data_IF_639940344622
#
_entry.id   IF_639940344622
#
_cell.length_a   1.000
_cell.length_b   1.000
_cell.length_c   1.000
_cell.angle_alpha   90.00
_cell.angle_beta   90.00
_cell.angle_gamma   90.00
#
_symmetry.space_group_name_H-M   'P 1'
#
loop_
_entity.id
_entity.type
_entity.pdbx_description
1 polymer ?
#
# COMPACT_ATOMS: atom_id res chain seq x y z
N UNK A 1 -20.26 25.43 -10.18
CA UNK A 1 -18.75 24.58 -9.61
C UNK A 1 -19.31 23.77 -8.46
N UNK A 2 -19.04 22.85 -7.57
CA UNK A 2 -20.14 22.24 -6.88
C UNK A 2 -19.05 22.05 -5.69
N UNK A 3 -19.44 22.79 -4.42
CA UNK A 3 -18.10 22.42 -2.96
C UNK A 3 -18.49 20.72 -2.66
N UNK A 4 -17.68 19.95 -2.73
CA UNK A 4 -17.25 18.64 -1.94
C UNK A 4 -16.97 18.76 -0.91
N UNK A 5 -17.15 18.14 -0.05
CA UNK A 5 -16.58 17.40 1.71
C UNK A 5 -15.64 16.29 1.51
N UNK A 6 -14.35 17.14 1.95
CA UNK A 6 -13.46 15.98 1.94
C UNK A 6 -13.95 14.41 3.28
N UNK A 7 -14.05 13.58 2.48
CA UNK A 7 -14.99 12.58 3.25
C UNK A 7 -13.63 12.45 4.58
N UNK A 8 -14.12 12.82 6.31
CA UNK A 8 -13.45 12.64 7.59
C UNK A 8 -12.62 13.28 7.95
N UNK A 9 -12.85 14.73 6.94
CA UNK A 9 -12.35 15.87 7.62
C UNK A 9 -13.70 16.65 8.23
N UNK A 10 -14.74 16.22 8.24
CA UNK A 10 -16.09 17.00 8.45
C UNK A 10 -16.08 17.07 9.73
N UNK A 11 -16.05 17.95 10.49
CA UNK A 11 -15.93 18.29 11.63
C UNK A 11 -16.86 19.64 11.59
N UNK A 12 -18.28 19.53 11.64
CA UNK A 12 -19.08 21.04 11.51
C UNK A 12 -18.67 22.13 12.77
N UNK A 13 -17.91 21.85 13.56
CA UNK A 13 -17.67 22.61 14.81
C UNK A 13 -16.95 24.20 14.36
N UNK A 14 -15.82 24.09 13.16
CA UNK A 14 -14.67 25.48 12.74
C UNK A 14 -14.90 25.52 11.91
N UNK A 15 -16.44 25.37 10.96
CA UNK A 15 -16.51 25.91 9.89
C UNK A 15 -15.88 25.74 9.15
N UNK A 16 -15.31 26.41 7.91
CA UNK A 16 -14.94 26.99 6.56
C UNK A 16 -13.40 27.27 6.47
N UNK A 17 -13.66 28.64 7.26
CA UNK A 17 -12.96 30.17 7.40
C UNK A 17 -12.94 30.80 6.17
N UNK A 18 -12.80 31.95 5.78
CA UNK A 18 -12.93 32.83 5.00
C UNK A 18 -11.89 32.84 3.76
N UNK A 19 -12.68 32.48 2.76
CA UNK A 19 -11.90 32.71 1.47
C UNK A 19 -11.21 34.18 1.31
N UNK A 20 -9.78 34.14 0.56
CA UNK A 20 -9.31 34.98 0.38
C UNK A 20 -8.28 34.79 -0.55
N UNK A 21 -7.66 35.91 -1.47
CA UNK A 21 -6.49 35.69 -2.34
C UNK A 21 -5.46 36.74 -1.62
N UNK A 22 -5.57 37.66 -0.95
CA UNK A 22 -4.57 38.33 -0.35
C UNK A 22 -2.94 37.65 -0.04
N UNK A 23 -3.26 36.57 0.72
CA UNK A 23 -2.32 35.66 0.98
C UNK A 23 -1.34 35.08 -0.51
N UNK A 24 -1.85 34.56 -1.48
CA UNK A 24 -1.56 34.44 -2.75
C UNK A 24 -0.85 35.86 -3.39
N UNK A 25 -1.88 37.05 -3.73
CA UNK A 25 -0.89 38.37 -4.14
C UNK A 25 0.16 38.84 -3.32
N UNK A 26 0.26 38.84 -2.65
CA UNK A 26 1.32 38.86 -1.33
C UNK A 26 2.68 37.65 -1.83
N UNK A 27 2.15 36.80 -1.68
CA UNK A 27 3.86 35.35 -2.51
C UNK A 27 4.06 36.16 -3.62
N UNK A 28 2.74 36.26 -4.89
CA UNK A 28 3.23 36.43 -6.32
C UNK A 28 3.82 38.18 -6.05
N UNK A 29 3.84 38.75 -5.76
CA UNK A 29 4.42 40.25 -5.11
C UNK A 29 5.71 39.74 -5.11
N UNK A 30 6.08 39.31 -3.99
CA UNK A 30 7.41 38.78 -3.52
C UNK A 30 8.28 38.10 -4.72
N UNK A 31 7.58 37.32 -5.22
CA UNK A 31 8.41 36.81 -6.58
C UNK A 31 8.84 37.75 -6.95
N UNK A 32 7.91 38.88 -7.66
CA UNK A 32 8.07 39.96 -8.80
C UNK A 32 9.07 40.77 -8.24
N UNK A 33 9.59 40.73 -7.27
CA UNK A 33 10.84 41.71 -6.47
C UNK A 33 12.27 40.82 -6.11
N UNK A 34 11.94 39.53 -6.51
CA UNK A 34 13.20 38.52 -7.00
C UNK A 34 14.15 39.00 -8.18
N UNK A 35 15.01 39.15 -8.10
CA UNK A 35 15.93 39.22 -9.59
C UNK A 35 15.77 37.78 -10.14
N UNK A 36 15.21 37.89 -11.54
CA UNK A 36 15.67 37.16 -13.03
C UNK A 36 14.10 37.39 -13.87
N UNK A 37 14.16 37.75 -14.51
CA UNK A 37 13.58 38.44 -15.50
C UNK A 37 12.00 36.98 -16.00
N UNK A 38 12.57 36.21 -16.60
CA UNK A 38 12.04 35.15 -16.76
C UNK A 38 11.03 34.19 -15.53
N UNK A 39 11.18 34.44 -14.30
CA UNK A 39 10.33 34.24 -13.37
C UNK A 39 8.95 35.22 -13.73
N UNK A 40 8.85 36.16 -14.11
CA UNK A 40 7.84 37.19 -14.01
C UNK A 40 6.66 36.94 -14.54
N UNK A 41 6.63 36.66 -15.71
CA UNK A 41 5.42 36.82 -16.61
C UNK A 41 4.18 36.09 -15.92
N UNK A 42 4.84 35.07 -15.64
CA UNK A 42 3.41 33.96 -15.25
C UNK A 42 2.88 34.73 -13.94
N UNK A 43 3.78 34.98 -12.89
CA UNK A 43 3.23 35.69 -11.30
C UNK A 43 2.37 36.91 -11.36
N UNK A 44 2.69 37.97 -13.01
CA UNK A 44 2.06 38.68 -13.14
C UNK A 44 0.88 38.65 -14.02
N UNK A 45 0.62 37.89 -14.79
CA UNK A 45 -0.02 37.18 -15.56
C UNK A 45 -1.51 36.94 -14.62
N UNK A 46 -1.15 36.31 -13.59
CA UNK A 46 -2.02 35.81 -12.52
C UNK A 46 -2.52 36.77 -11.87
N UNK A 47 -1.87 37.56 -11.30
CA UNK A 47 -2.32 39.27 -10.37
C UNK A 47 -3.13 39.91 -11.65
N UNK A 48 -2.62 40.30 -12.25
CA UNK A 48 -3.49 41.53 -13.82
C UNK A 48 -5.05 40.37 -13.63
N UNK A 49 -5.08 38.82 -13.61
CA UNK A 49 -6.23 37.95 -14.15
C UNK A 49 -6.78 38.39 -12.42
N UNK A 50 -6.45 38.35 -11.40
CA UNK A 50 -7.42 38.37 -10.21
C UNK A 50 -7.86 40.17 -9.49
N UNK A 51 -6.63 40.78 -10.33
CA UNK A 51 -7.30 42.28 -10.40
C UNK A 51 -8.57 42.47 -11.52
N UNK A 52 -8.67 42.02 -12.45
CA UNK A 52 -9.53 42.49 -13.45
C UNK A 52 -10.63 41.70 -12.85
N UNK A 53 -10.75 40.36 -12.25
CA UNK A 53 -12.07 39.54 -11.81
C UNK A 53 -12.48 40.11 -10.41
N UNK A 54 -11.91 40.91 -9.36
CA UNK A 54 -11.93 41.78 -8.30
C UNK A 54 -12.51 42.94 -8.86
N UNK A 55 -12.27 43.72 -9.56
CA UNK A 55 -13.03 44.86 -10.39
C UNK A 55 -14.06 44.22 -10.75
N UNK A 56 -14.54 43.22 -11.75
CA UNK A 56 -15.73 42.92 -12.18
C UNK A 56 -16.79 42.21 -11.19
N UNK A 57 -16.38 41.58 -9.91
CA UNK A 57 -17.63 40.55 -9.62
C UNK A 57 -17.40 40.89 -8.17
N UNK A 58 -16.11 41.72 -7.44
CA UNK A 58 -15.86 41.81 -5.81
C UNK A 58 -14.64 41.04 -5.26
N UNK A 59 -14.52 41.25 -4.38
CA UNK A 59 -13.18 40.24 -3.96
C UNK A 59 -13.93 38.92 -3.73
N UNK A 60 -13.18 37.75 -3.49
CA UNK A 60 -13.27 36.19 -3.64
C UNK A 60 -13.91 35.94 -2.20
N UNK A 61 -15.00 35.38 -2.44
CA UNK A 61 -16.10 34.63 -1.57
C UNK A 61 -16.66 33.04 -1.73
N UNK A 62 -17.48 32.99 -0.94
CA UNK A 62 -18.67 31.25 -1.61
C UNK A 62 -19.30 31.87 -2.59
N UNK A 63 -19.87 32.91 -2.98
CA UNK A 63 -21.07 33.23 -3.37
C UNK A 63 -20.70 33.33 -4.85
N UNK A 64 -19.21 33.90 -5.17
CA UNK A 64 -18.91 34.43 -6.56
C UNK A 64 -17.66 33.03 -7.17
N UNK A 65 -17.64 32.42 -6.35
CA UNK A 65 -16.39 30.98 -6.68
C UNK A 65 -17.05 30.57 -8.34
N UNK A 66 -17.84 30.72 -8.80
CA UNK A 66 -18.05 30.43 -10.57
C UNK A 66 -17.42 31.47 -11.08
N UNK A 67 -17.32 32.82 -11.16
CA UNK A 67 -16.86 34.12 -11.50
C UNK A 67 -15.14 33.70 -11.38
N UNK A 68 -14.91 33.09 -10.67
CA UNK A 68 -13.32 33.12 -10.36
C UNK A 68 -12.95 31.90 -10.94
N UNK A 69 -13.36 31.18 -11.87
CA UNK A 69 -12.71 29.96 -12.39
C UNK A 69 -11.61 30.13 -13.36
N UNK A 70 -11.42 31.45 -14.08
CA UNK A 70 -10.16 31.98 -14.84
C UNK A 70 -9.17 31.66 -14.02
N UNK A 71 -8.92 31.96 -13.14
CA UNK A 71 -8.76 32.57 -11.96
C UNK A 71 -7.52 31.33 -11.23
N UNK A 72 -8.43 30.37 -10.89
CA UNK A 72 -8.26 28.92 -10.16
C UNK A 72 -7.62 27.94 -11.33
N UNK A 73 -7.78 28.23 -12.50
CA UNK A 73 -7.01 27.28 -13.31
C UNK A 73 -5.93 28.01 -14.21
N UNK A 74 -5.62 29.44 -13.22
CA UNK A 74 -4.20 29.70 -13.55
C UNK A 74 -3.47 29.60 -12.48
N UNK A 75 -4.36 29.60 -11.36
CA UNK A 75 -3.43 28.69 -9.73
C UNK A 75 -2.86 27.29 -10.09
N UNK A 76 -3.84 26.40 -10.93
CA UNK A 76 -3.48 24.81 -11.03
C UNK A 76 -2.48 24.54 -12.14
N UNK A 77 -1.87 26.19 -12.96
CA UNK A 77 -0.97 25.76 -13.84
C UNK A 77 -0.03 26.88 -12.93
N UNK A 78 -0.36 27.33 -12.39
CA UNK A 78 1.70 27.98 -11.37
C UNK A 78 1.74 26.65 -10.70
N UNK A 79 0.91 26.42 -9.84
CA UNK A 79 1.95 25.18 -9.48
C UNK A 79 2.03 23.71 -9.59
N UNK A 80 1.42 23.87 -11.03
CA UNK A 80 1.60 22.49 -11.82
C UNK A 80 2.64 22.88 -12.84
N UNK A 81 3.05 23.85 -13.25
CA UNK A 81 2.97 24.05 -14.88
C UNK A 81 2.22 23.74 -15.60
N UNK A 82 3.01 23.81 -16.87
CA UNK A 82 2.43 23.22 -18.36
C UNK A 82 2.62 21.70 -19.14
N UNK A 83 2.51 21.08 -17.34
CA UNK A 83 2.65 19.35 -18.16
C UNK A 83 1.14 19.16 -18.46
N UNK A 84 1.08 18.93 -19.34
CA UNK A 84 -0.04 18.16 -20.30
C UNK A 84 -0.14 16.60 -19.78
N UNK A 85 0.64 16.24 -19.48
CA UNK A 85 0.60 14.27 -19.60
C UNK A 85 0.66 13.74 -17.88
N UNK A 86 1.04 14.85 -16.81
CA UNK A 86 0.46 14.35 -15.45
C UNK A 86 -0.46 15.16 -14.92
N UNK A 87 -1.68 14.86 -15.14
CA UNK A 87 -3.26 15.55 -14.56
C UNK A 87 -3.12 14.86 -13.14
N UNK A 88 -2.31 15.81 -12.17
CA UNK A 88 -2.53 15.91 -10.68
C UNK A 88 -3.64 15.21 -9.90
N UNK A 89 -4.43 15.09 -9.10
CA UNK A 89 -5.35 14.51 -8.33
C UNK A 89 -5.18 15.71 -7.47
N UNK A 90 -5.91 17.05 -7.60
CA UNK A 90 -5.04 18.46 -7.12
C UNK A 90 -6.77 19.10 -6.64
N UNK A 91 -6.88 19.89 -5.88
CA UNK A 91 -8.09 20.86 -5.59
C UNK A 91 -7.55 22.13 -4.83
N UNK A 92 -8.22 22.88 -4.77
CA UNK A 92 -8.33 24.14 -3.89
C UNK A 92 -9.61 23.78 -3.02
N UNK A 93 -8.99 24.01 -1.47
CA UNK A 93 -9.64 23.88 -0.52
C UNK A 93 -9.98 25.37 0.42
N UNK A 94 -10.41 25.13 1.00
CA UNK A 94 -11.20 26.47 2.25
C UNK A 94 -10.32 26.24 2.97
N UNK A 95 -9.59 27.44 3.73
CA UNK A 95 -8.87 27.28 4.42
C UNK A 95 -8.67 26.50 5.82
N UNK A 96 -9.97 25.99 6.35
CA UNK A 96 -10.22 24.82 7.10
C UNK A 96 -10.57 23.88 6.19
N UNK A 97 -9.89 22.89 5.57
CA UNK A 97 -10.03 22.42 4.86
C UNK A 97 -10.64 21.15 4.61
N UNK A 98 -12.03 21.40 5.18
CA UNK A 98 -13.36 20.26 5.41
C UNK A 98 -13.94 20.02 4.08
N UNK A 99 -13.31 21.31 3.11
CA UNK A 99 -14.56 21.17 2.13
C UNK A 99 -13.80 21.40 0.81
N UNK A 100 -13.71 21.34 -0.72
CA UNK A 100 -13.00 21.81 -1.77
C UNK A 100 -14.04 22.21 -2.54
N UNK A 101 -13.69 23.65 -3.11
CA UNK A 101 -14.61 24.06 -3.94
C UNK A 101 -13.92 24.18 -5.76
N UNK A 102 -12.90 24.14 -5.99
CA UNK A 102 -12.36 23.91 -7.23
C UNK A 102 -11.71 22.73 -6.98
N UNK A 103 -11.36 21.65 -8.12
CA UNK A 103 -10.14 20.84 -8.55
C UNK A 103 -10.45 20.20 -10.17
N UNK A 104 -9.72 18.88 -9.78
CA UNK A 104 -9.30 18.46 -11.44
C UNK A 104 -10.62 17.19 -11.12
N UNK A 105 -11.13 17.04 -12.95
CA UNK A 105 -11.72 15.68 -12.39
C UNK A 105 -11.24 14.19 -11.62
N UNK A 106 -10.11 14.02 -11.35
CA UNK A 106 -9.67 13.27 -11.05
C UNK A 106 -9.70 13.54 -9.60
N UNK A 107 -9.87 14.11 -9.04
CA UNK A 107 -10.10 14.29 -6.93
C UNK A 107 -11.61 14.45 -7.02
N UNK A 108 -12.48 15.12 -7.74
CA UNK A 108 -13.42 14.38 -7.47
C UNK A 108 -13.88 13.30 -8.17
N UNK A 109 -13.70 12.46 -8.83
CA UNK A 109 -13.71 11.12 -9.34
C UNK A 109 -13.12 10.14 -7.87
N UNK A 110 -11.82 10.18 -7.72
CA UNK A 110 -11.79 9.85 -6.28
C UNK A 110 -12.68 9.63 -5.02
N UNK A 111 -13.70 10.37 -4.82
CA UNK A 111 -14.93 10.59 -4.17
C UNK A 111 -15.67 9.56 -4.75
N UNK A 112 -16.40 9.11 -6.13
CA UNK A 112 -17.37 8.54 -6.33
C UNK A 112 -17.18 6.98 -6.05
N UNK A 113 -15.70 6.18 -5.43
CA UNK A 113 -15.71 4.79 -5.00
C UNK A 113 -15.47 5.00 -3.66
N UNK A 114 -15.52 3.76 -2.94
CA UNK A 114 -14.97 3.79 -1.34
C UNK A 114 -13.88 4.29 -0.84
N UNK A 115 -13.79 5.53 -0.81
CA UNK A 115 -12.64 6.33 0.40
C UNK A 115 -12.73 6.42 1.22
N UNK A 116 -11.64 6.31 2.21
CA UNK A 116 -11.29 5.96 3.67
C UNK A 116 -11.11 6.19 4.02
N UNK A 117 -10.56 6.99 4.83
CA UNK A 117 -9.06 7.52 5.79
C UNK A 117 -8.74 6.59 6.56
N UNK A 118 -7.44 6.14 6.35
CA UNK A 118 -6.61 5.38 7.15
C UNK A 118 -6.61 6.01 8.38
N UNK A 119 -7.16 5.63 9.88
CA UNK A 119 -6.82 6.00 10.67
C UNK A 119 -5.37 5.73 11.83
N UNK A 120 -4.44 6.93 11.82
CA UNK A 120 -3.20 6.89 12.24
C UNK A 120 -3.04 6.68 13.72
N UNK A 121 -4.83 7.05 14.97
CA UNK A 121 -4.68 6.79 16.09
C UNK A 121 -5.65 5.93 16.44
N UNK A 122 -6.11 5.65 17.40
CA UNK A 122 -7.58 4.65 18.04
C UNK A 122 -7.88 5.14 18.95
N UNK A 123 -7.00 6.78 19.16
CA UNK A 123 -8.04 7.54 19.71
C UNK A 123 -9.18 8.57 18.95
N UNK A 124 -10.81 8.01 19.40
CA UNK A 124 -11.51 9.21 18.95
C UNK A 124 -11.79 10.32 19.44
N UNK A 125 -10.94 11.02 20.52
CA UNK A 125 -10.95 12.15 20.62
C UNK A 125 -10.62 13.10 19.70
N UNK A 126 -9.44 12.88 19.04
CA UNK A 126 -8.22 13.29 18.28
C UNK A 126 -8.92 13.23 16.79
N UNK A 127 -10.06 14.14 16.19
CA UNK A 127 -9.99 14.18 14.60
C UNK A 127 -8.55 14.45 14.18
N UNK A 128 -9.00 13.70 12.84
CA UNK A 128 -7.67 14.34 11.68
C UNK A 128 -7.73 15.89 11.67
N UNK A 129 -8.92 16.68 11.31
CA UNK A 129 -9.11 17.70 11.29
C UNK A 129 -8.45 18.75 12.41
N UNK A 130 -8.45 18.16 13.72
CA UNK A 130 -8.36 18.93 14.52
C UNK A 130 -6.41 18.76 14.47
N UNK A 131 -5.60 17.52 14.49
CA UNK A 131 -4.38 17.29 13.96
C UNK A 131 -3.96 18.23 12.94
N UNK A 132 -4.42 18.48 11.65
CA UNK A 132 -4.58 19.34 10.80
C UNK A 132 -4.11 20.74 11.19
N UNK A 133 -5.15 21.24 12.19
CA UNK A 133 -5.18 22.67 12.46
C UNK A 133 -4.52 22.89 13.58
N UNK A 134 -4.39 21.76 14.34
CA UNK A 134 -2.93 22.09 15.72
C UNK A 134 -1.62 21.99 15.46
N UNK A 135 -1.59 21.23 14.10
CA UNK A 135 -0.38 21.18 13.47
C UNK A 135 0.02 22.77 12.83
N UNK A 136 -1.01 23.71 12.41
CA UNK A 136 -0.58 24.69 11.78
C UNK A 136 -0.42 25.66 12.93
N UNK A 137 -1.42 25.55 13.71
CA UNK A 137 -1.25 26.77 14.72
C UNK A 137 0.09 26.86 15.46
N UNK A 138 0.23 25.27 16.10
CA UNK A 138 2.04 25.05 16.52
C UNK A 138 3.17 25.78 15.76
N UNK A 139 3.15 25.32 14.63
CA UNK A 139 4.22 25.87 13.74
C UNK A 139 4.01 27.62 13.45
N UNK A 140 3.04 28.46 13.40
CA UNK A 140 2.87 29.55 13.10
C UNK A 140 3.21 30.27 14.30
N UNK A 141 2.69 29.88 15.64
CA UNK A 141 2.86 31.21 17.31
C UNK A 141 3.90 30.44 18.06
N UNK A 142 4.00 28.84 17.58
CA UNK A 142 4.56 28.51 18.92
C UNK A 142 6.58 28.11 18.12
N UNK A 143 6.47 27.86 16.76
CA UNK A 143 7.98 27.30 16.11
C UNK A 143 8.06 25.71 16.20
N UNK A 144 6.88 25.03 16.48
CA UNK A 144 6.78 23.86 16.49
C UNK A 144 6.71 23.49 14.49
N UNK A 145 7.44 22.65 14.63
CA UNK A 145 7.84 22.52 12.77
C UNK A 145 6.55 21.69 12.67
N UNK A 146 5.72 21.94 11.37
CA UNK A 146 4.60 21.05 11.13
C UNK A 146 4.84 19.74 10.31
N UNK A 147 4.90 18.72 11.00
CA UNK A 147 4.75 17.40 10.53
C UNK A 147 3.84 16.54 9.94
N UNK A 148 2.96 16.88 10.26
CA UNK A 148 1.22 16.30 10.24
C UNK A 148 0.92 16.83 9.24
N UNK A 149 0.98 16.91 7.78
CA UNK A 149 0.27 17.60 6.72
C UNK A 149 -0.13 16.18 5.97
N UNK A 150 -0.17 14.52 6.11
CA UNK A 150 -0.19 13.87 5.29
C UNK A 150 -1.29 13.19 5.64
N UNK A 151 -1.93 12.66 4.84
CA UNK A 151 -3.29 12.13 5.34
C UNK A 151 -3.47 11.08 4.56
N UNK A 152 -3.24 9.33 5.16
CA UNK A 152 -3.48 8.31 4.33
C UNK A 152 -4.84 7.66 3.60
N UNK A 153 -5.34 7.78 2.63
CA UNK A 153 -6.57 6.73 2.19
C UNK A 153 -6.23 5.75 1.51
N UNK A 154 -7.45 4.74 1.65
CA UNK A 154 -8.06 4.02 1.13
C UNK A 154 -9.01 3.95 -0.03
N UNK A 155 -8.28 3.70 -1.44
CA UNK A 155 -9.77 3.84 -2.35
C UNK A 155 -9.99 2.12 -2.99
N UNK A 156 -11.32 2.23 -2.44
CA UNK A 156 -11.72 0.39 -3.20
C UNK A 156 -12.38 0.77 -4.80
N UNK A 157 -11.77 -0.15 -5.39
CA UNK A 157 -12.93 -0.30 -6.76
C UNK A 157 -12.26 -1.48 -7.16
N UNK A 158 -13.43 -2.36 -7.68
CA UNK A 158 -13.74 -3.52 -8.53
C UNK A 158 -12.88 -4.29 -7.19
N UNK A 159 -13.11 -4.48 -5.82
CA UNK A 159 -12.45 -5.06 -4.74
C UNK A 159 -10.94 -5.09 -4.55
N UNK A 160 -10.15 -4.18 -5.53
CA UNK A 160 -9.24 -4.14 -5.59
C UNK A 160 -8.84 -2.57 -4.31
N UNK A 161 -7.60 -2.67 -3.57
CA UNK A 161 -7.75 -1.50 -2.45
C UNK A 161 -6.29 -0.77 -3.18
N UNK A 162 -6.60 0.57 -3.23
CA UNK A 162 -5.45 1.82 -3.99
C UNK A 162 -5.00 2.42 -2.35
N UNK A 163 -4.19 3.06 -1.94
CA UNK A 163 -3.77 3.62 -1.27
C UNK A 163 -3.19 4.81 -2.15
N UNK A 164 -3.55 6.09 -1.34
CA UNK A 164 -3.26 7.61 -1.46
C UNK A 164 -3.04 8.36 -0.62
N UNK A 165 -1.56 9.14 -0.41
CA UNK A 165 -1.67 10.14 0.41
C UNK A 165 -2.20 11.40 0.13
N UNK A 166 -3.38 12.15 0.90
CA UNK A 166 -3.70 13.52 0.98
C UNK A 166 -3.11 14.21 1.56
N UNK A 167 -1.93 15.16 0.41
CA UNK A 167 -0.62 16.51 0.96
C UNK A 167 -1.83 17.95 1.08
N UNK A 168 -1.62 18.09 2.17
CA UNK A 168 -2.55 19.24 2.42
C UNK A 168 -1.28 20.88 2.85
N UNK A 169 -1.55 21.90 2.19
CA UNK A 169 -0.69 23.17 1.90
C UNK A 169 -1.46 23.82 2.37
N UNK A 170 -0.68 24.78 3.48
CA UNK A 170 -1.47 25.97 3.82
C UNK A 170 -0.78 27.38 3.96
N UNK A 171 -0.12 27.23 2.74
CA UNK A 171 1.14 28.39 2.31
C UNK A 171 0.45 29.67 1.73
N UNK A 172 -1.07 29.56 1.30
CA UNK A 172 -1.92 30.40 1.28
C UNK A 172 -3.47 31.00 2.18
N UNK A 173 -2.97 30.48 3.90
CA UNK A 173 -3.61 30.46 4.41
C UNK A 173 -3.07 31.25 5.17
N UNK A 174 -3.65 32.52 5.85
CA UNK A 174 -3.43 33.39 6.90
C UNK A 174 -3.79 33.24 8.18
N UNK A 175 -3.29 33.16 9.45
CA UNK A 175 -4.34 33.06 10.36
C UNK A 175 -3.98 33.86 11.41
N UNK A 176 -5.13 34.41 12.14
CA UNK A 176 -4.76 35.62 13.61
C UNK A 176 -5.02 34.67 14.56
N UNK A 177 -5.21 35.60 15.67
CA UNK A 177 -5.37 35.46 16.68
C UNK A 177 -6.96 36.10 17.38
N UNK A 178 -7.37 35.50 17.71
CA UNK A 178 -8.86 35.66 18.19
C UNK A 178 -8.42 36.68 19.91
N UNK A 179 -7.76 36.24 20.57
CA UNK A 179 -7.47 36.06 22.02
C UNK A 179 -6.08 36.02 22.05
N UNK A 180 -5.67 35.94 23.86
CA UNK A 180 -4.09 36.10 23.94
C UNK A 180 -3.77 34.26 23.72
N UNK A 181 -2.35 34.23 23.60
CA UNK A 181 -1.97 33.10 23.69
C UNK A 181 -1.81 32.27 24.37
N UNK A 182 -2.46 30.93 24.69
CA UNK A 182 -2.10 30.38 25.93
C UNK A 182 -0.34 30.11 26.27
N UNK A 183 -0.19 29.86 27.40
CA UNK A 183 0.96 29.21 27.92
C UNK A 183 1.10 27.83 27.70
N UNK A 184 1.67 27.14 26.60
CA UNK A 184 1.92 25.66 26.35
C UNK A 184 2.87 25.15 26.61
N UNK A 185 2.48 24.21 26.93
CA UNK A 185 3.91 23.16 27.54
C UNK A 185 4.23 22.07 26.56
N UNK A 186 5.19 22.14 26.04
CA UNK A 186 5.43 21.45 24.66
C UNK A 186 6.56 20.17 24.82
N UNK A 187 6.94 19.94 26.39
CA UNK A 187 7.68 18.71 26.29
C UNK A 187 7.42 17.13 26.18
N UNK A 188 5.61 17.37 25.67
CA UNK A 188 5.54 15.95 24.99
C UNK A 188 5.90 16.01 23.17
N UNK A 189 6.52 17.26 23.24
CA UNK A 189 6.81 17.33 21.45
C UNK A 189 8.28 17.40 21.34
N UNK A 190 9.18 17.15 22.30
CA UNK A 190 10.51 17.23 22.07
C UNK A 190 11.19 16.21 21.74
N UNK A 191 12.34 16.41 20.96
CA UNK A 191 12.85 15.39 20.20
C UNK A 191 12.08 13.77 19.66
N UNK A 192 10.74 14.47 19.24
CA UNK A 192 10.39 12.96 18.26
C UNK A 192 10.45 13.44 16.81
N UNK A 193 10.75 12.60 15.86
CA UNK A 193 10.33 12.65 14.95
C UNK A 193 9.02 13.21 13.64
N UNK A 194 8.44 12.07 14.31
CA UNK A 194 6.87 12.25 14.18
C UNK A 194 6.20 13.03 15.23
N UNK A 195 4.50 13.29 15.36
CA UNK A 195 3.98 13.67 16.43
C UNK A 195 2.65 12.66 16.82
N UNK A 196 2.43 11.56 17.15
CA UNK A 196 1.47 11.23 17.57
C UNK A 196 0.53 12.06 17.90
N UNK A 197 -0.99 10.84 17.64
CA UNK A 197 -2.24 11.94 18.57
C UNK A 197 -2.14 12.24 19.60
N UNK A 198 -1.45 11.35 20.93
CA UNK A 198 -1.28 11.29 22.04
C UNK A 198 -0.16 12.03 22.30
N UNK A 199 0.76 12.58 21.49
CA UNK A 199 1.63 13.70 21.92
C UNK A 199 1.39 14.99 22.25
N UNK A 200 -0.33 15.52 20.86
CA UNK A 200 -0.70 16.45 20.85
C UNK A 200 -2.04 16.51 21.95
N UNK A 201 -2.47 15.49 22.87
CA UNK A 201 -3.65 15.70 23.36
C UNK A 201 -3.22 16.13 24.43
N UNK A 202 -2.37 16.43 25.24
CA UNK A 202 -2.21 17.38 26.19
C UNK A 202 -1.97 18.87 25.92
N UNK A 203 -2.03 19.52 24.43
CA UNK A 203 -1.82 20.67 23.67
C UNK A 203 -3.45 20.94 23.55
N UNK A 204 -4.33 20.36 23.21
CA UNK A 204 -5.87 20.22 22.87
C UNK A 204 -6.81 20.97 23.78
N UNK A 205 -6.03 20.50 25.15
CA UNK A 205 -6.87 20.84 26.02
C UNK A 205 -6.55 22.26 26.56
N UNK A 206 -5.45 23.23 26.57
CA UNK A 206 -5.64 24.30 26.36
C UNK A 206 -5.75 25.30 25.57
N UNK A 207 -5.82 25.04 24.11
CA UNK A 207 -5.61 25.59 22.72
C UNK A 207 -6.61 25.01 21.89
N UNK A 208 -7.48 26.26 21.60
CA UNK A 208 -8.70 26.10 21.65
C UNK A 208 -8.63 26.60 19.52
N UNK A 209 -8.74 25.54 18.33
CA UNK A 209 -8.86 26.59 16.93
C UNK A 209 -9.61 27.27 16.60
N UNK A 210 -10.93 27.48 17.46
CA UNK A 210 -11.92 28.00 17.32
C UNK A 210 -11.79 29.68 17.46
N UNK A 211 -10.26 29.58 18.47
CA UNK A 211 -10.03 31.53 18.65
C UNK A 211 -9.07 31.46 17.93
N UNK A 212 -8.92 31.02 16.62
CA UNK A 212 -8.08 31.48 15.30
C UNK A 212 -8.69 31.78 14.28
N UNK A 213 -9.00 32.93 13.61
CA UNK A 213 -9.71 32.95 12.33
C UNK A 213 -8.36 32.80 11.21
N UNK A 214 -9.16 31.75 10.38
CA UNK A 214 -8.52 31.27 9.45
C UNK A 214 -8.88 31.91 7.60
N UNK A 215 -7.77 32.41 7.57
CA UNK A 215 -8.76 33.16 5.99
C UNK A 215 -7.22 32.96 4.62
N UNK A 216 -7.82 33.06 3.59
CA UNK A 216 -7.16 32.02 2.05
C UNK A 216 -7.76 31.16 1.54
N UNK A 217 -6.56 30.03 1.16
CA UNK A 217 -7.25 28.51 0.74
C UNK A 217 -6.23 27.84 1.35
N UNK A 218 -6.30 26.41 0.85
CA UNK A 218 -5.69 25.46 1.06
C UNK A 218 -5.04 24.99 -0.47
N UNK A 219 -4.32 23.83 -0.71
CA UNK A 219 -4.12 22.93 -1.80
C UNK A 219 -4.02 21.80 -1.15
N UNK A 220 -4.77 21.13 -1.96
CA UNK A 220 -4.77 19.39 -1.80
C UNK A 220 -4.64 18.90 -2.99
N UNK A 221 -3.60 17.72 -2.35
CA UNK A 221 -2.71 16.85 -3.91
C UNK A 221 -2.84 15.56 -3.06
N UNK A 222 -3.73 14.62 -4.13
CA UNK A 222 -3.67 12.77 -3.72
C UNK A 222 -2.27 12.54 -4.44
N UNK A 223 -1.49 11.64 -4.04
CA UNK A 223 -0.63 10.77 -4.66
C UNK A 223 -1.21 9.50 -4.72
N UNK A 224 -0.77 8.76 -5.62
CA UNK A 224 -1.05 7.61 -5.38
C UNK A 224 0.39 7.24 -4.66
N UNK A 225 0.12 5.89 -3.67
CA UNK A 225 1.47 5.27 -3.26
C UNK A 225 0.96 4.10 -3.18
N UNK A 226 0.54 3.55 -3.94
CA UNK A 226 -0.26 1.92 -3.60
C UNK A 226 1.02 1.06 -3.86
N UNK A 227 1.81 1.36 -5.18
CA UNK A 227 3.16 0.72 -4.96
C UNK A 227 4.20 0.64 -3.68
N UNK A 228 4.33 1.80 -2.81
CA UNK A 228 4.83 2.04 -2.04
C UNK A 228 4.14 1.01 -0.71
N UNK A 229 3.44 1.15 -0.33
CA UNK A 229 2.47 0.90 0.53
C UNK A 229 2.40 -0.93 0.41
N UNK A 230 2.58 -1.26 -1.04
CA UNK A 230 2.33 -2.77 -1.06
C UNK A 230 3.61 -3.41 -0.81
N UNK A 231 4.35 -2.48 -1.24
CA UNK A 231 6.45 -3.18 -0.93
C UNK A 231 6.30 -3.25 0.23
N UNK A 232 5.71 -2.05 1.40
CA UNK A 232 6.67 -2.06 2.64
C UNK A 232 5.30 -2.99 3.27
N UNK A 233 3.91 -3.22 3.10
CA UNK A 233 3.59 -5.18 3.72
C UNK A 233 4.25 -6.24 3.05
N UNK A 234 4.94 -6.32 1.63
CA UNK A 234 5.80 -7.14 1.56
C UNK A 234 7.13 -7.16 2.40
N UNK A 235 7.86 -5.86 3.14
CA UNK A 235 8.88 -6.32 3.81
C UNK A 235 8.17 -6.62 5.66
N UNK A 236 6.89 -5.87 6.08
CA UNK A 236 6.25 -6.52 6.92
C UNK A 236 6.27 -7.83 7.02
N UNK A 237 5.29 -8.82 5.93
CA UNK A 237 5.67 -10.12 6.23
C UNK A 237 6.67 -10.93 6.27
N UNK A 238 8.07 -10.23 5.96
CA UNK A 238 9.44 -11.02 5.93
C UNK A 238 9.70 -10.85 7.69
N UNK A 239 9.04 -9.66 7.99
CA UNK A 239 9.35 -9.95 10.01
C UNK A 239 9.02 -10.51 10.37
N UNK A 240 7.26 -10.44 10.30
CA UNK A 240 6.28 -11.26 10.83
C UNK A 240 6.41 -12.74 10.56
N UNK A 241 7.09 -13.61 9.69
CA UNK A 241 7.44 -14.58 9.28
C UNK A 241 7.58 -15.68 10.27
N UNK A 242 8.38 -15.67 10.98
CA UNK A 242 8.66 -16.63 12.33
C UNK A 242 7.31 -16.34 13.32
N UNK A 243 7.12 -15.18 13.89
CA UNK A 243 5.87 -14.79 14.78
C UNK A 243 4.77 -15.35 14.47
N UNK A 244 4.30 -15.29 13.22
CA UNK A 244 2.82 -15.72 12.92
C UNK A 244 2.21 -16.70 12.66
N UNK A 245 1.13 -16.93 12.78
CA UNK A 245 1.11 -18.90 12.65
C UNK A 245 0.89 -18.76 11.08
N UNK A 246 0.82 -20.16 10.47
CA UNK A 246 1.63 -19.82 8.77
C UNK A 246 0.40 -20.30 8.09
N UNK A 247 -0.93 -20.40 8.91
CA UNK A 247 -2.21 -20.16 8.15
C UNK A 247 -2.01 -18.92 8.01
N UNK A 248 -2.09 -18.05 8.72
CA UNK A 248 -2.58 -16.31 8.86
C UNK A 248 -1.61 -15.80 7.97
N UNK A 249 -0.33 -16.35 7.85
CA UNK A 249 0.82 -15.62 7.11
C UNK A 249 0.17 -15.81 5.71
N UNK A 250 -0.21 -17.23 5.45
CA UNK A 250 -0.32 -17.33 3.97
C UNK A 250 -1.59 -16.51 3.24
N UNK A 251 -3.05 -16.81 3.75
CA UNK A 251 -3.42 -15.83 3.72
C UNK A 251 -3.44 -13.86 4.01
N UNK A 252 -2.38 -13.67 4.51
CA UNK A 252 -1.88 -12.27 4.40
C UNK A 252 -1.27 -12.24 3.14
N UNK A 253 -0.37 -13.47 3.10
CA UNK A 253 0.50 -13.35 1.23
C UNK A 253 -0.24 -13.46 0.32
N UNK A 254 -1.30 -14.12 0.30
CA UNK A 254 -2.03 -14.57 -1.13
C UNK A 254 -3.10 -12.77 -1.13
N UNK A 255 -3.57 -12.94 0.35
CA UNK A 255 -4.29 -11.02 -0.24
C UNK A 255 -3.11 -9.52 -0.59
N UNK A 256 -1.96 -9.84 -0.39
CA UNK A 256 -0.72 -8.75 -0.68
C UNK A 256 -0.39 -9.40 -2.42
N UNK A 257 -0.42 -10.59 -2.32
CA UNK A 257 0.00 -10.83 -3.98
C UNK A 257 -1.37 -10.21 -5.01
N UNK A 258 -2.47 -10.46 -4.49
CA UNK A 258 -3.47 -10.24 -5.17
C UNK A 258 -3.84 -8.92 -4.91
N UNK A 259 -3.78 -7.89 -3.93
CA UNK A 259 -3.82 -6.49 -4.02
C UNK A 259 -2.39 -6.20 -5.33
N UNK A 260 -1.19 -6.84 -5.36
CA UNK A 260 -0.31 -6.46 -5.96
C UNK A 260 -0.80 -6.39 -7.79
N UNK A 261 -1.67 -7.78 -7.71
CA UNK A 261 -2.50 -8.13 -9.31
C UNK A 261 -2.98 -6.79 -9.86
N UNK A 262 -3.86 -6.09 -8.76
CA UNK A 262 -4.88 -4.67 -9.05
C UNK A 262 -6.13 -5.48 -10.27
N UNK A 263 -6.24 -6.73 -10.51
CA UNK A 263 -7.32 -7.34 -10.87
C UNK A 263 -7.14 -9.08 -10.29
N UNK A 264 -8.62 -9.12 -9.97
CA UNK A 264 -9.32 -10.58 -9.29
C UNK A 264 -9.29 -11.70 -10.46
N UNK A 265 -9.25 -11.39 -11.71
CA UNK A 265 -9.34 -12.24 -12.64
C UNK A 265 -7.51 -12.53 -13.01
N UNK A 266 -6.42 -11.83 -12.55
CA UNK A 266 -5.61 -12.52 -12.31
C UNK A 266 -5.06 -13.50 -11.33
N UNK A 267 -4.18 -14.72 -11.88
CA UNK A 267 -4.22 -15.30 -10.40
C UNK A 267 -2.57 -14.83 -10.30
N UNK A 268 -2.24 -15.22 -9.27
CA UNK A 268 -0.49 -14.96 -8.46
C UNK A 268 -0.42 -16.08 -7.79
N UNK A 269 0.96 -16.66 -8.00
CA UNK A 269 1.31 -17.80 -7.21
C UNK A 269 2.39 -17.62 -6.51
N UNK A 270 3.55 -17.38 -5.45
CA UNK A 270 4.35 -17.32 -4.95
C UNK A 270 5.35 -18.73 -4.31
N UNK A 271 6.36 -19.54 -5.26
CA UNK A 271 6.34 -21.09 -4.98
C UNK A 271 7.67 -21.15 -4.39
N UNK A 272 7.86 -20.78 -3.09
CA UNK A 272 9.13 -21.21 -2.44
C UNK A 272 9.82 -22.89 -2.78
N UNK A 273 10.76 -23.25 -3.44
CA UNK A 273 11.15 -24.54 -3.96
C UNK A 273 12.86 -24.25 -3.64
N UNK A 274 13.08 -25.15 -3.24
CA UNK A 274 14.69 -25.81 -2.60
C UNK A 274 14.65 -26.88 -3.13
N UNK A 275 16.20 -27.13 -2.74
CA UNK A 275 16.52 -29.10 -2.92
C UNK A 275 17.33 -29.49 -2.22
N UNK A 276 16.56 -30.48 -1.57
CA UNK A 276 17.39 -31.12 -0.49
C UNK A 276 17.61 -32.71 -1.16
N UNK A 277 18.97 -33.08 -1.09
CA UNK A 277 19.61 -34.03 -1.89
C UNK A 277 19.89 -34.03 -3.34
N UNK A 278 19.73 -33.00 -3.87
CA UNK A 278 19.56 -32.91 -5.18
C UNK A 278 17.87 -32.88 -5.70
N UNK A 279 17.03 -33.46 -4.97
CA UNK A 279 16.13 -33.46 -5.45
C UNK A 279 15.12 -32.28 -5.04
N UNK A 280 13.99 -31.26 -6.01
CA UNK A 280 13.26 -30.65 -5.28
C UNK A 280 12.16 -30.48 -4.55
N UNK A 281 12.07 -29.82 -3.66
CA UNK A 281 11.53 -29.60 -2.57
C UNK A 281 10.89 -28.40 -2.32
N UNK A 282 9.45 -28.34 -2.17
CA UNK A 282 8.74 -27.01 -1.67
C UNK A 282 8.06 -26.96 -0.63
N UNK A 283 7.55 -25.53 0.41
CA UNK A 283 6.76 -25.90 0.84
C UNK A 283 5.50 -25.95 0.70
N UNK A 284 4.78 -26.27 1.92
CA UNK A 284 2.90 -26.65 1.88
C UNK A 284 2.35 -25.53 1.93
N UNK A 285 1.84 -25.07 1.23
CA UNK A 285 0.25 -24.12 1.22
C UNK A 285 0.89 -22.64 0.45
N UNK A 286 1.99 -22.92 -0.58
CA UNK A 286 2.29 -22.14 -1.59
C UNK A 286 1.80 -22.56 -2.66
N UNK A 287 1.59 -23.26 -3.09
CA UNK A 287 0.76 -24.00 -3.83
C UNK A 287 -0.29 -24.52 -4.73
N UNK A 288 -0.85 -23.67 -3.39
CA UNK A 288 -2.56 -23.99 -3.91
C UNK A 288 -2.79 -23.47 -5.36
N UNK A 289 -2.32 -22.57 -5.65
CA UNK A 289 -2.53 -21.48 -7.29
C UNK A 289 -1.45 -22.32 -8.05
N UNK A 290 -0.30 -23.16 -7.81
CA UNK A 290 0.82 -22.92 -8.92
C UNK A 290 0.09 -23.88 -9.89
N UNK A 291 0.38 -23.58 -11.51
CA UNK A 291 0.07 -24.42 -12.63
C UNK A 291 1.44 -25.43 -12.71
N UNK A 292 2.67 -24.79 -13.01
CA UNK A 292 3.79 -24.87 -13.63
C UNK A 292 4.21 -26.42 -12.27
N UNK A 293 4.03 -25.55 -10.97
CA UNK A 293 4.73 -26.87 -9.72
C UNK A 293 3.45 -28.14 -9.48
N UNK A 294 1.90 -28.27 -10.33
CA UNK A 294 1.03 -28.85 -9.70
C UNK A 294 1.82 -30.49 -10.80
N UNK A 295 2.14 -29.58 -11.77
CA UNK A 295 2.41 -30.74 -13.02
C UNK A 295 3.59 -31.45 -12.87
N UNK A 296 4.78 -30.71 -12.26
CA UNK A 296 6.03 -31.08 -11.97
C UNK A 296 5.64 -32.23 -10.50
N UNK A 297 5.36 -31.82 -9.42
CA UNK A 297 4.67 -32.46 -8.08
C UNK A 297 3.68 -34.36 -9.16
N UNK A 298 3.07 -33.81 -9.95
CA UNK A 298 2.07 -34.70 -10.74
C UNK A 298 3.38 -35.98 -11.22
N UNK A 299 4.27 -35.24 -11.90
CA UNK A 299 5.46 -36.20 -12.46
C UNK A 299 6.76 -36.54 -11.57
N UNK A 300 6.66 -36.27 -10.06
CA UNK A 300 7.35 -36.47 -9.28
C UNK A 300 6.68 -37.73 -8.44
N UNK A 301 5.67 -37.76 -8.80
CA UNK A 301 4.82 -38.85 -7.64
C UNK A 301 4.46 -40.08 -8.91
N UNK A 302 4.83 -40.12 -10.20
CA UNK A 302 5.31 -41.01 -10.88
C UNK A 302 6.08 -41.31 -11.09
N UNK A 303 7.17 -41.09 -10.80
CA UNK A 303 8.78 -41.69 -10.80
C UNK A 303 9.14 -41.01 -12.01
N UNK A 304 8.58 -40.06 -13.17
CA UNK A 304 8.78 -39.72 -14.29
C UNK A 304 8.85 -38.79 -14.68
N UNK A 305 10.00 -38.33 -14.19
CA UNK A 305 10.64 -36.69 -14.44
C UNK A 305 11.03 -36.32 -15.30
N UNK A 306 10.64 -36.05 -16.37
CA UNK A 306 11.09 -35.34 -17.55
C UNK A 306 12.76 -34.91 -17.57
N UNK A 307 13.51 -35.24 -18.42
CA UNK A 307 14.37 -34.60 -18.58
C UNK A 307 14.78 -33.08 -18.53
N UNK A 308 13.84 -32.36 -19.47
CA UNK A 308 13.28 -30.89 -19.98
C UNK A 308 13.17 -30.18 -18.45
N UNK A 309 12.41 -31.02 -17.50
CA UNK A 309 12.23 -30.31 -16.46
C UNK A 309 13.06 -30.15 -15.50
N UNK A 310 14.03 -31.26 -15.12
CA UNK A 310 14.92 -31.47 -14.53
C UNK A 310 15.96 -30.71 -14.84
N UNK A 311 16.49 -30.30 -16.32
CA UNK A 311 17.29 -29.54 -16.66
C UNK A 311 16.46 -28.45 -16.60
N UNK A 312 15.70 -27.74 -16.89
CA UNK A 312 14.97 -26.06 -15.99
C UNK A 312 15.08 -26.20 -15.00
N UNK A 313 14.59 -26.70 -13.77
CA UNK A 313 14.96 -26.60 -12.47
C UNK A 313 16.76 -26.62 -12.22
N UNK A 314 17.54 -26.70 -12.62
CA UNK A 314 18.87 -26.60 -12.64
C UNK A 314 19.16 -25.49 -13.27
N UNK A 315 18.75 -24.87 -14.43
CA UNK A 315 18.95 -23.56 -15.07
C UNK A 315 17.89 -22.81 -15.32
N UNK A 316 16.75 -22.60 -14.38
CA UNK A 316 15.74 -21.57 -14.83
C UNK A 316 15.67 -20.70 -15.59
N UNK A 317 14.81 -20.32 -16.28
CA UNK A 317 14.78 -19.35 -17.36
C UNK A 317 13.13 -18.69 -17.20
N UNK A 318 12.69 -17.72 -17.24
CA UNK A 318 11.34 -17.01 -17.43
C UNK A 318 10.50 -17.60 -18.31
N UNK A 319 9.25 -18.44 -18.48
CA UNK A 319 8.29 -18.77 -19.47
C UNK A 319 7.44 -17.76 -19.07
N UNK A 320 7.22 -17.07 -20.60
CA UNK A 320 6.18 -16.45 -20.61
C UNK A 320 5.00 -17.06 -21.91
N UNK A 321 3.86 -16.43 -22.21
CA UNK A 321 3.15 -16.88 -22.90
C UNK A 321 2.17 -15.91 -22.71
N UNK A 322 1.60 -15.38 -24.26
CA UNK A 322 0.31 -13.96 -24.44
C UNK A 322 0.65 -12.94 -23.75
N UNK A 323 2.24 -12.48 -23.54
CA UNK A 323 2.24 -11.11 -23.18
C UNK A 323 2.63 -10.12 -24.27
N UNK A 324 3.30 -10.70 -24.66
CA UNK A 324 4.28 -10.22 -26.42
C UNK A 324 4.75 -11.15 -26.88
N UNK A 325 4.20 -11.46 -28.19
CA UNK A 325 4.91 -12.32 -29.29
C UNK A 325 6.22 -12.61 -29.22
N UNK A 326 7.18 -11.21 -28.97
CA UNK A 326 9.16 -11.04 -28.60
C UNK A 326 9.25 -12.00 -27.61
N UNK A 327 8.76 -12.13 -26.48
CA UNK A 327 9.22 -13.06 -25.04
C UNK A 327 8.63 -14.02 -25.02
N UNK A 328 7.55 -14.58 -26.01
CA UNK A 328 7.29 -15.64 -25.96
C UNK A 328 7.58 -16.82 -25.75
N UNK A 329 7.41 -17.94 -24.89
CA UNK A 329 8.49 -19.32 -24.88
C UNK A 329 8.45 -20.14 -25.93
N UNK A 330 9.20 -20.46 -26.40
CA UNK A 330 9.27 -21.27 -27.62
C UNK A 330 9.38 -22.88 -26.67
N UNK A 331 9.72 -22.79 -25.99
CA UNK A 331 10.02 -24.73 -25.19
C UNK A 331 8.51 -25.18 -25.55
N UNK A 332 8.89 -26.40 -26.38
CA UNK A 332 7.95 -27.60 -26.83
C UNK A 332 7.28 -27.68 -25.55
N UNK A 333 7.89 -28.33 -23.96
CA UNK A 333 7.27 -28.75 -23.18
C UNK A 333 6.44 -27.77 -22.11
N UNK A 334 6.84 -27.04 -22.11
CA UNK A 334 6.11 -25.42 -21.28
C UNK A 334 5.25 -24.76 -22.80
N UNK A 335 5.61 -25.08 -23.27
CA UNK A 335 4.14 -24.05 -24.50
C UNK A 335 2.94 -25.15 -24.35
N UNK A 336 3.31 -26.61 -24.02
CA UNK A 336 2.44 -27.84 -24.29
C UNK A 336 1.27 -27.80 -22.56
N UNK A 337 2.45 -27.42 -21.61
CA UNK A 337 1.61 -27.03 -20.69
C UNK A 337 0.47 -26.18 -20.31
N UNK A 338 1.40 -24.81 -21.20
CA UNK A 338 0.30 -23.77 -21.16
C UNK A 338 -1.00 -23.90 -21.76
N UNK A 339 -0.93 -24.46 -22.99
CA UNK A 339 -1.75 -24.78 -23.58
C UNK A 339 -2.83 -26.01 -23.36
N UNK A 340 -2.35 -26.52 -22.69
CA UNK A 340 -3.43 -27.39 -22.18
C UNK A 340 -4.29 -27.41 -21.49
N UNK A 341 -3.77 -26.12 -20.25
CA UNK A 341 -4.59 -25.10 -19.48
C UNK A 341 -5.23 -24.07 -19.91
N UNK A 342 -5.38 -23.74 -21.06
CA UNK A 342 -6.23 -22.97 -21.91
C UNK A 342 -6.57 -21.71 -21.99
N UNK A 343 -4.73 -21.44 -21.06
CA UNK A 343 -4.21 -19.96 -20.36
C UNK A 343 -4.09 -18.91 -21.41
N UNK A 344 -4.89 -17.58 -21.50
CA UNK A 344 -4.79 -16.83 -22.70
C UNK A 344 -3.51 -16.19 -22.11
N UNK A 345 -2.75 -15.75 -20.78
CA UNK A 345 -1.77 -15.26 -21.22
C UNK A 345 -0.87 -15.75 -19.27
N UNK A 346 0.22 -16.03 -19.47
CA UNK A 346 1.58 -16.37 -18.45
C UNK A 346 3.11 -16.53 -18.27
N UNK A 347 2.91 -16.22 -17.41
CA UNK A 347 4.08 -15.60 -16.71
C UNK A 347 4.65 -16.50 -15.75
N UNK A 348 5.91 -17.03 -15.76
CA UNK A 348 6.72 -17.82 -14.67
C UNK A 348 8.14 -17.42 -14.56
N UNK A 349 8.43 -16.11 -13.37
CA UNK A 349 9.76 -15.83 -13.31
C UNK A 349 10.59 -16.77 -12.08
N UNK A 350 11.66 -17.20 -12.39
CA UNK A 350 12.80 -18.02 -11.58
C UNK A 350 13.03 -16.76 -10.19
N UNK A 351 13.04 -17.09 -9.16
CA UNK A 351 13.55 -16.04 -8.14
C UNK A 351 14.86 -16.67 -7.58
N UNK A 352 15.74 -16.00 -7.76
CA UNK A 352 17.23 -16.39 -7.39
C UNK A 352 17.82 -15.80 -6.44
N UNK A 353 18.19 -16.12 -5.06
CA UNK A 353 18.91 -15.41 -3.57
C UNK A 353 20.34 -15.70 -3.98
N UNK A 354 21.23 -15.27 -4.33
CA UNK A 354 22.54 -14.94 -4.12
C UNK A 354 22.87 -16.48 -4.94
N UNK A 355 22.56 -16.09 -6.16
CA UNK A 355 22.52 -17.53 -7.72
C UNK A 355 22.03 -18.45 -7.35
N UNK A 356 21.64 -19.14 -5.86
CA UNK A 356 20.24 -20.28 -5.77
C UNK A 356 18.98 -20.09 -6.01
N UNK A 357 18.13 -20.96 -6.64
CA UNK A 357 17.12 -21.17 -7.06
C UNK A 357 16.20 -21.54 -5.84
N UNK A 358 16.00 -19.76 -5.04
CA UNK A 358 14.67 -20.11 -4.12
C UNK A 358 13.15 -20.57 -4.66
N UNK A 359 13.22 -20.25 -5.35
CA UNK A 359 11.55 -20.13 -5.95
C UNK A 359 11.32 -19.98 -7.42
N UNK A 360 9.65 -19.73 -7.47
CA UNK A 360 9.21 -19.08 -8.83
C UNK A 360 8.31 -17.92 -8.19
N UNK A 361 7.92 -17.06 -9.15
CA UNK A 361 6.44 -16.18 -8.88
C UNK A 361 5.93 -16.56 -10.55
N UNK A 362 4.20 -16.80 -10.38
CA UNK A 362 4.08 -17.20 -11.32
C UNK A 362 2.63 -15.92 -11.14
N UNK A 363 2.02 -15.87 -12.52
CA UNK A 363 1.27 -15.08 -13.00
C UNK A 363 0.78 -15.68 -13.97
N UNK A 364 -0.83 -15.55 -14.08
CA UNK A 364 -2.10 -16.18 -15.05
C UNK A 364 -2.95 -15.67 -15.39
N UNK A 365 -3.62 -15.94 -16.16
CA UNK A 365 -5.34 -15.12 -16.92
C UNK A 365 -5.61 -16.22 -17.82
N UNK A 366 -6.60 -16.47 -17.69
CA UNK A 366 -7.69 -17.22 -18.77
C UNK A 366 -8.20 -16.13 -19.51
N UNK A 367 -8.28 -14.86 -19.66
CA UNK A 367 -9.33 -13.65 -19.96
C UNK A 367 -7.70 -12.97 -20.68
N UNK A 368 -7.88 -12.63 -22.23
CA UNK A 368 -7.22 -12.53 -22.96
C UNK A 368 -6.86 -10.73 -22.83
N UNK A 369 -5.44 -10.20 -22.85
CA UNK A 369 -4.93 -8.75 -22.68
C UNK A 369 -5.11 -8.44 -21.13
N UNK A 370 -5.25 -9.00 -20.00
CA UNK A 370 -4.77 -9.00 -18.91
C UNK A 370 -3.26 -8.85 -18.59
N UNK A 371 -2.83 -9.82 -19.04
CA UNK A 371 -1.31 -9.59 -18.58
C UNK A 371 -0.52 -9.59 -20.03
N UNK A 372 -0.10 -7.86 -19.47
CA UNK A 372 0.63 -7.46 -20.60
C UNK A 372 2.05 -6.82 -20.20
N UNK A 373 3.06 -6.02 -21.53
CA UNK A 373 4.14 -5.49 -20.75
C UNK A 373 4.13 -4.31 -19.23
N UNK A 374 3.31 -3.97 -19.20
CA UNK A 374 2.78 -2.90 -18.11
C UNK A 374 2.59 -3.79 -16.77
N UNK A 375 2.17 -4.63 -16.73
CA UNK A 375 2.08 -6.46 -15.79
C UNK A 375 3.37 -6.36 -15.17
N UNK A 376 4.09 -6.96 -16.52
CA UNK A 376 5.76 -7.31 -16.13
C UNK A 376 6.47 -6.00 -15.65
N UNK A 377 6.49 -5.27 -15.84
CA UNK A 377 7.19 -4.03 -15.66
C UNK A 377 6.59 -3.41 -14.34
N UNK A 378 5.66 -3.52 -13.70
CA UNK A 378 4.80 -3.29 -12.51
C UNK A 378 5.62 -4.48 -11.36
N UNK A 379 5.31 -5.77 -11.78
CA UNK A 379 6.29 -7.40 -11.13
C UNK A 379 7.51 -6.98 -10.93
N UNK A 380 8.34 -6.67 -11.85
CA UNK A 380 9.38 -6.66 -11.68
C UNK A 380 10.39 -5.22 -10.63
N UNK A 381 9.22 -4.48 -10.48
CA UNK A 381 9.66 -3.68 -9.09
C UNK A 381 9.54 -4.63 -7.73
N UNK A 382 8.84 -5.34 -7.58
CA UNK A 382 8.66 -6.08 -6.23
C UNK A 382 9.44 -7.87 -6.30
N UNK A 383 10.14 -8.11 -7.24
CA UNK A 383 10.87 -8.96 -7.39
C UNK A 383 11.75 -9.46 -6.88
N UNK A 384 12.93 -7.92 -6.51
CA UNK A 384 13.81 -8.26 -5.36
C UNK A 384 13.33 -8.56 -3.79
N UNK A 385 11.84 -8.04 -3.39
CA UNK A 385 11.23 -7.97 -2.38
C UNK A 385 10.88 -9.79 -2.06
N UNK A 386 10.41 -10.27 -3.44
CA UNK A 386 9.53 -11.28 -3.44
C UNK A 386 10.46 -12.42 -3.33
N UNK A 387 11.53 -12.32 -3.81
CA UNK A 387 12.89 -13.11 -3.97
C UNK A 387 13.81 -13.26 -2.51
N UNK A 388 13.60 -12.12 -1.71
CA UNK A 388 13.54 -12.33 -0.34
C UNK A 388 12.76 -12.82 0.51
N UNK A 389 11.70 -12.40 0.59
CA UNK A 389 10.70 -13.06 1.10
C UNK A 389 10.76 -15.17 0.88
N UNK A 390 10.96 -14.94 -0.58
CA UNK A 390 10.82 -16.58 -0.61
C UNK A 390 12.02 -17.16 0.13
N UNK A 391 13.11 -16.52 0.00
CA UNK A 391 14.19 -17.09 0.34
C UNK A 391 14.18 -17.47 1.93
N UNK A 392 13.54 -16.60 2.61
CA UNK A 392 13.03 -16.67 4.17
C UNK A 392 11.88 -17.78 4.59
N UNK A 393 11.13 -17.92 3.98
CA UNK A 393 10.49 -18.93 3.81
C UNK A 393 11.14 -20.19 3.24
N UNK A 394 11.83 -20.37 2.57
CA UNK A 394 12.41 -21.62 2.18
C UNK A 394 13.24 -21.98 3.39
N UNK A 395 13.99 -20.70 3.99
CA UNK A 395 14.65 -21.31 5.09
C UNK A 395 14.46 -21.41 6.30
N UNK A 396 13.11 -21.20 6.87
CA UNK A 396 12.08 -21.78 8.25
C UNK A 396 11.93 -23.14 7.23
N UNK A 397 11.52 -23.27 6.10
CA UNK A 397 10.92 -24.96 5.79
C UNK A 397 11.90 -25.82 5.52
N UNK A 398 13.12 -24.92 5.39
CA UNK A 398 14.07 -26.11 5.64
C UNK A 398 14.37 -26.85 6.83
N UNK A 399 14.92 -25.49 8.09
CA UNK A 399 14.85 -25.62 9.42
C UNK A 399 13.95 -26.71 9.99
N UNK A 400 12.37 -26.30 9.54
CA UNK A 400 11.45 -27.58 10.07
C UNK A 400 11.88 -28.68 9.80
N UNK A 401 11.91 -28.88 8.12
CA UNK A 401 11.99 -30.72 7.83
C UNK A 401 13.62 -30.84 8.49
N UNK A 402 14.30 -30.41 8.67
CA UNK A 402 15.64 -30.93 9.22
C UNK A 402 15.17 -31.44 10.78
N UNK A 403 14.26 -30.70 11.52
CA UNK A 403 13.61 -31.35 12.74
C UNK A 403 12.87 -32.56 12.67
N UNK A 404 12.26 -32.38 11.96
CA UNK A 404 10.89 -33.75 11.66
C UNK A 404 11.89 -34.88 11.18
N UNK A 405 12.81 -34.60 10.35
CA UNK A 405 14.29 -35.47 9.78
C UNK A 405 14.89 -36.64 11.16
N UNK A 406 15.30 -35.77 11.68
CA UNK A 406 15.89 -35.60 13.12
C UNK A 406 15.22 -36.47 14.17
N UNK A 407 13.62 -35.96 14.26
CA UNK A 407 12.78 -36.61 15.20
C UNK A 407 11.94 -38.09 14.81
N UNK A 408 12.11 -38.26 13.20
CA UNK A 408 11.23 -39.49 12.98
C UNK A 408 12.34 -40.33 12.19
N UNK A 409 13.41 -40.21 12.01
CA UNK A 409 14.34 -40.98 11.28
C UNK A 409 15.77 -40.74 11.51
N UNK A 410 15.82 -41.51 13.25
CA UNK A 410 17.07 -41.85 13.67
C UNK A 410 18.17 -42.93 12.96
N UNK A 411 18.33 -43.39 11.93
CA UNK A 411 19.40 -44.12 11.03
C UNK A 411 18.46 -43.93 9.69
N UNK A 412 19.15 -43.30 8.60
CA UNK A 412 19.31 -43.69 7.49
C UNK A 412 20.25 -44.08 6.66
N UNK A 413 19.72 -44.87 5.90
CA UNK A 413 20.42 -45.56 4.86
C UNK A 413 20.55 -44.87 3.41
N UNK A 414 21.84 -44.09 3.07
CA UNK A 414 21.82 -42.91 1.91
C UNK A 414 20.55 -42.94 0.91
N UNK A 415 20.66 -44.57 0.29
CA UNK A 415 20.13 -45.28 -0.34
C UNK A 415 18.30 -44.73 -0.72
N UNK A 416 17.11 -44.78 0.68
CA UNK A 416 16.59 -44.50 0.65
C UNK A 416 15.85 -43.45 1.35
N UNK A 417 16.45 -42.04 1.28
CA UNK A 417 16.34 -41.28 2.14
C UNK A 417 15.58 -39.98 0.94
N UNK A 418 15.27 -40.38 0.17
CA UNK A 418 14.82 -39.64 -1.23
C UNK A 418 12.90 -40.23 -0.41
N UNK A 419 12.88 -41.14 -0.52
CA UNK A 419 11.02 -41.20 -0.18
C UNK A 419 10.93 -40.88 1.06
N UNK A 420 11.66 -41.13 2.06
CA UNK A 420 11.87 -40.40 3.83
C UNK A 420 11.11 -38.99 3.63
N UNK A 421 12.28 -38.21 2.86
CA UNK A 421 12.27 -36.79 2.55
C UNK A 421 11.01 -36.72 1.93
N UNK A 422 10.53 -37.02 0.62
CA UNK A 422 8.94 -36.79 0.82
C UNK A 422 7.72 -37.56 1.62
N UNK A 423 8.10 -38.34 2.18
CA UNK A 423 6.99 -38.89 3.16
C UNK A 423 6.97 -37.41 4.59
N UNK A 424 8.22 -36.95 4.72
CA UNK A 424 9.02 -36.06 6.00
C UNK A 424 8.06 -34.60 5.33
N UNK A 425 8.39 -34.19 4.20
CA UNK A 425 7.63 -33.14 3.62
C UNK A 425 6.23 -32.94 3.72
N UNK A 426 5.85 -34.36 3.22
CA UNK A 426 3.63 -34.31 3.26
C UNK A 426 3.41 -34.71 4.98
N UNK A 427 4.09 -35.23 5.70
CA UNK A 427 4.32 -35.14 7.25
C UNK A 427 3.96 -33.73 7.24
N UNK A 428 4.71 -32.80 6.63
CA UNK A 428 4.58 -31.72 7.26
C UNK A 428 3.18 -30.57 7.00
N UNK A 429 2.47 -31.38 6.06
CA UNK A 429 1.17 -31.29 5.13
C UNK A 429 0.46 -32.58 6.54
N UNK A 430 0.18 -32.40 8.05
CA UNK A 430 -0.84 -31.52 8.00
C UNK A 430 -0.13 -30.96 9.62
N UNK A 431 1.08 -31.05 9.54
CA UNK A 431 1.54 -31.54 11.25
C UNK A 431 1.55 -29.58 11.56
N UNK A 432 2.21 -28.26 10.74
CA UNK A 432 2.65 -27.24 11.02
C UNK A 432 0.74 -26.81 11.45
N UNK A 433 -0.61 -27.32 11.20
CA UNK A 433 -1.34 -26.48 12.04
C UNK A 433 -1.84 -26.91 13.22
N UNK A 434 -0.95 -27.57 13.85
CA UNK A 434 -1.42 -27.73 15.03
C UNK A 434 -0.53 -27.19 16.00
N UNK A 435 -1.96 -26.60 17.26
CA UNK A 435 -1.10 -25.93 18.17
C UNK A 435 -0.20 -26.26 19.22
N UNK A 436 0.90 -25.67 19.48
CA UNK A 436 1.65 -26.81 20.65
C UNK A 436 0.93 -27.79 21.94
N UNK A 437 1.13 -28.65 21.46
CA UNK A 437 0.12 -29.37 22.89
C UNK A 437 0.64 -29.05 24.18
N UNK A 438 0.72 -28.14 24.78
CA UNK A 438 0.78 -27.64 26.09
C UNK A 438 0.23 -29.10 27.49
N UNK A 439 2.06 -29.46 27.24
CA UNK A 439 2.41 -30.85 28.73
C UNK A 439 1.74 -30.46 29.63
N UNK A 440 0.44 -30.45 29.71
CA UNK A 440 -0.64 -30.49 31.22
C UNK A 440 -0.21 -31.85 31.72
N UNK A 441 0.78 -31.94 32.71
CA UNK A 441 0.88 -32.97 33.74
C UNK A 441 -0.60 -32.59 34.39
N UNK A 442 -1.76 -33.72 34.21
CA UNK A 442 -2.62 -33.35 35.32
C UNK A 442 -2.65 -34.96 35.51
N UNK A 443 -2.47 -35.05 37.20
CA UNK A 443 -2.56 -36.11 37.89
C UNK A 443 -3.76 -36.88 38.25
N UNK A 444 -3.70 -38.19 38.22
CA UNK A 444 -4.89 -38.94 39.31
C UNK A 444 -6.04 -38.10 39.50
N UNK A 445 -7.39 -38.68 39.21
CA UNK A 445 -8.35 -38.57 40.55
C UNK A 445 -9.22 -39.57 39.68
N UNK A 446 -10.01 -40.96 40.14
CA UNK A 446 -11.01 -41.50 39.96
C UNK A 446 -12.19 -41.24 40.96
N UNK A 447 -13.23 -41.11 40.16
CA UNK A 447 -14.45 -41.66 40.98
C UNK A 447 -15.87 -41.72 40.29
N UNK A 448 -15.78 -42.93 39.43
CA UNK A 448 -17.28 -43.68 39.09
C UNK A 448 -18.42 -43.36 38.65
N UNK A 449 -19.26 -44.32 38.08
CA UNK A 449 -20.24 -43.56 36.94
C UNK A 449 -21.87 -43.75 37.54
N UNK A 450 -22.79 -43.06 37.17
CA UNK A 450 -23.89 -43.35 37.05
C UNK A 450 -24.89 -42.95 35.54
N UNK A 451 -25.45 -44.12 35.21
CA UNK A 451 -26.79 -43.99 34.94
C UNK A 451 -27.77 -42.87 33.62
N UNK A 452 -27.59 -43.50 32.43
CA UNK A 452 -28.65 -43.67 31.01
C UNK A 452 -29.79 -42.98 31.99
N UNK A 453 -31.01 -42.91 31.31
CA UNK A 453 -31.55 -43.20 29.23
C UNK A 453 -31.84 -41.41 28.69
N UNK A 454 -31.36 -41.88 27.50
CA UNK A 454 -32.71 -42.15 26.28
C UNK A 454 -33.80 -41.62 26.26
N UNK A 455 -34.25 -40.54 25.32
CA UNK A 455 -35.08 -40.77 24.56
C UNK A 455 -34.66 -40.45 23.20
#
# INVERSE_FOLDING_TARGET
MQSIKVKSLEENTYGTGNLDLTPLISFLQKILLKNGEKLKRLPQSVLELIQETEEAFSSLNQDNLASYKEVFEMIYLFENGLRVEEKGIWALGYPVPQEVFYGTEDFYGLFDYNTQLVPKTKNKNVTPIKQLLYSVILERFYGVPNRNKILTYTVTKDQVTYFYELSIDFTFVDITRVSELPIINLASLRDKEEYSPEDLEPIFEVLDPKKFEFTGFTLLKFQDKTQAYNAERLRTLTTELSDTDPEIFFDKLHKALSDITQNSKITCSLLPLGKLNGYPIASTGCDINSIFFREIQKKLKTGDLDQDITAYLENPFPIISGVETSLDTEHPVFRKIIERKRLASYICIPLRHRKDLVGFLELYSIIPDLLGKKSLLMWHEYLPLLTHLTAEILAVFKTELERVILDNFTALNPAVQWRFNEVAANHLTPAWLRPPRLSGRLSSKRSTPSTVPLT
#
